data_IF_819485249496
#
_entry.id   IF_819485249496
#
_cell.length_a   1.000
_cell.length_b   1.000
_cell.length_c   1.000
_cell.angle_alpha   90.00
_cell.angle_beta   90.00
_cell.angle_gamma   90.00
#
_symmetry.space_group_name_H-M   'P 1'
#
loop_
_entity.id
_entity.type
_entity.pdbx_description
1 polymer ?
#
# COMPACT_ATOMS: atom_id res chain seq x y z
N UNK A 1 11.73 -8.96 -31.88
CA UNK A 1 12.26 -7.87 -30.69
C UNK A 1 12.01 -8.27 -29.47
N UNK A 2 13.33 -8.25 -28.75
CA UNK A 2 13.67 -8.69 -26.90
C UNK A 2 12.97 -7.65 -26.27
N UNK A 3 12.15 -7.84 -25.45
CA UNK A 3 11.71 -7.25 -24.55
C UNK A 3 12.71 -7.36 -23.42
N UNK A 4 13.58 -6.61 -23.12
CA UNK A 4 14.64 -7.05 -21.65
C UNK A 4 13.65 -6.67 -20.89
N UNK A 5 13.59 -7.58 -19.93
CA UNK A 5 13.26 -7.71 -18.42
C UNK A 5 13.63 -6.48 -17.25
N UNK A 6 14.46 -5.67 -17.66
CA UNK A 6 14.96 -4.72 -16.85
C UNK A 6 14.36 -3.69 -16.73
N UNK A 7 13.96 -4.05 -15.19
CA UNK A 7 13.15 -2.65 -14.06
C UNK A 7 12.28 -1.42 -15.14
N UNK A 8 11.49 -1.38 -15.21
CA UNK A 8 10.46 -0.22 -14.59
C UNK A 8 10.55 0.02 -13.72
N UNK A 9 11.45 1.46 -13.56
CA UNK A 9 11.71 2.47 -12.68
C UNK A 9 10.17 2.86 -11.94
N UNK A 10 9.47 3.08 -12.72
CA UNK A 10 7.84 3.59 -12.31
C UNK A 10 7.75 1.99 -11.40
N UNK A 11 7.31 3.19 -10.46
CA UNK A 11 6.44 2.56 -9.20
C UNK A 11 4.66 1.97 -9.37
N UNK A 12 4.56 0.35 -9.25
CA UNK A 12 3.28 0.06 -9.32
C UNK A 12 2.39 0.76 -7.84
N UNK A 13 1.48 1.33 -8.70
CA UNK A 13 0.92 1.88 -7.91
C UNK A 13 -0.63 1.75 -7.64
N UNK A 14 -1.02 1.04 -6.86
CA UNK A 14 -2.30 0.62 -6.23
C UNK A 14 -3.36 1.75 -5.34
N UNK A 15 -4.64 1.35 -5.85
CA UNK A 15 -5.60 2.49 -5.12
C UNK A 15 -6.79 1.63 -4.16
N UNK A 16 -7.01 1.80 -2.98
CA UNK A 16 -7.79 0.95 -2.01
C UNK A 16 -8.93 2.02 -1.72
N UNK A 17 -9.99 1.67 -1.71
CA UNK A 17 -11.16 2.64 -1.74
C UNK A 17 -12.49 1.77 -0.65
N UNK A 18 -11.63 1.40 0.84
CA UNK A 18 -12.29 1.29 1.65
C UNK A 18 -13.26 2.00 2.37
N UNK A 19 -14.18 1.91 3.32
CA UNK A 19 -14.62 2.63 4.03
C UNK A 19 -13.68 2.65 5.61
N UNK A 20 -13.43 3.45 5.72
CA UNK A 20 -12.40 3.65 7.08
C UNK A 20 -12.61 2.98 8.31
N UNK A 21 -14.22 3.41 8.56
CA UNK A 21 -14.85 3.50 9.92
C UNK A 21 -15.74 2.10 10.28
N UNK A 22 -16.04 1.46 9.02
CA UNK A 22 -16.30 0.17 9.23
C UNK A 22 -15.49 -1.03 8.61
N UNK A 23 -14.21 -1.02 8.14
CA UNK A 23 -13.57 -1.95 6.92
C UNK A 23 -11.86 -1.57 7.30
N UNK A 24 -11.32 -0.77 8.29
CA UNK A 24 -10.05 -0.72 8.56
C UNK A 24 -9.20 -1.56 8.69
N UNK A 25 -9.56 -2.75 9.68
CA UNK A 25 -8.47 -4.15 9.57
C UNK A 25 -9.03 -4.91 8.34
N UNK A 26 -9.95 -5.06 7.68
CA UNK A 26 -9.79 -5.77 6.06
C UNK A 26 -9.15 -4.79 5.11
N UNK A 27 -9.47 -3.71 4.96
CA UNK A 27 -8.36 -3.17 5.27
C UNK A 27 -6.52 -2.91 4.57
N UNK A 28 -6.28 -3.35 5.79
CA UNK A 28 -5.02 -3.35 6.39
C UNK A 28 -4.30 -4.41 6.17
N UNK A 29 -5.17 -5.81 6.20
CA UNK A 29 -5.00 -7.12 5.97
C UNK A 29 -4.62 -7.74 4.45
N UNK A 30 -5.51 -6.77 3.76
CA UNK A 30 -5.76 -7.09 2.44
C UNK A 30 -4.34 -5.99 1.54
N UNK A 31 -3.92 -5.14 1.82
CA UNK A 31 -2.48 -4.35 1.67
C UNK A 31 -1.24 -4.85 2.14
N UNK A 32 -1.59 -5.78 3.25
CA UNK A 32 -0.11 -6.43 3.99
C UNK A 32 -0.03 -7.45 3.24
N UNK A 33 -1.07 -8.48 3.11
CA UNK A 33 -1.09 -9.68 2.07
C UNK A 33 -0.79 -9.32 0.50
N UNK A 34 -1.41 -8.45 -0.24
CA UNK A 34 -0.92 -8.27 -1.03
C UNK A 34 0.75 -7.53 -1.84
N UNK A 35 1.52 -6.79 -0.48
CA UNK A 35 2.94 -6.50 -0.22
C UNK A 35 3.60 -8.14 -0.06
N UNK A 36 3.12 -8.46 0.54
CA UNK A 36 3.82 -9.43 1.08
C UNK A 36 3.87 -10.61 -0.43
N UNK A 37 2.78 -11.12 -1.16
CA UNK A 37 2.68 -11.72 -2.10
C UNK A 37 3.59 -11.30 -3.15
N UNK A 38 3.41 -9.92 -3.20
CA UNK A 38 4.53 -8.76 -4.66
C UNK A 38 5.52 -9.10 -4.16
N UNK A 39 6.41 -9.22 -2.79
CA UNK A 39 7.57 -8.90 -2.55
C UNK A 39 8.24 -10.41 -3.17
N UNK A 40 7.57 -11.33 -3.45
CA UNK A 40 8.05 -12.87 -3.72
C UNK A 40 7.97 -12.78 -5.76
N UNK A 41 7.04 -11.95 -6.51
CA UNK A 41 7.22 -11.83 -7.58
C UNK A 41 7.68 -10.59 -8.43
N UNK A 42 8.18 -9.60 -7.48
CA UNK A 42 8.37 -8.10 -8.16
C UNK A 42 9.93 -8.28 -8.63
N UNK A 43 10.54 -7.79 -9.80
CA UNK A 43 11.39 -7.65 -9.77
C UNK A 43 12.18 -6.80 -9.24
N UNK A 44 13.89 -7.30 -8.98
CA UNK A 44 14.43 -6.67 -7.61
C UNK A 44 14.55 -4.76 -8.21
N UNK A 45 13.93 -4.09 -7.28
CA UNK A 45 14.20 -2.76 -7.11
C UNK A 45 13.05 -1.78 -7.58
N UNK A 46 12.08 -2.87 -8.30
CA UNK A 46 10.62 -2.06 -8.06
C UNK A 46 9.87 -1.33 -7.17
N UNK A 47 9.01 -0.42 -7.07
CA UNK A 47 8.97 0.14 -5.95
C UNK A 47 7.44 0.22 -5.70
N UNK A 48 6.82 -0.36 -5.02
CA UNK A 48 5.13 -0.02 -4.45
C UNK A 48 4.60 1.09 -3.91
N UNK A 49 3.67 1.76 -4.27
CA UNK A 49 3.06 2.78 -3.74
C UNK A 49 1.51 2.18 -3.56
N UNK A 50 0.69 2.43 -2.44
CA UNK A 50 -0.27 2.20 -1.86
C UNK A 50 -1.35 3.59 -1.53
N UNK A 51 -2.44 3.57 -2.38
CA UNK A 51 -2.93 5.20 -2.38
C UNK A 51 -4.58 4.44 -1.69
N UNK A 52 -4.72 5.16 -0.23
CA UNK A 52 -6.17 5.04 0.30
C UNK A 52 -6.78 6.23 -0.05
N UNK A 53 -8.03 5.72 -0.83
CA UNK A 53 -9.36 6.77 -1.20
C UNK A 53 -9.80 7.22 0.20
N UNK A 54 -9.90 8.01 0.74
CA UNK A 54 -10.49 8.38 1.66
C UNK A 54 -11.41 9.71 1.66
N UNK A 55 -11.62 10.24 0.02
CA UNK A 55 -12.62 10.87 -0.12
C UNK A 55 -14.10 11.13 0.13
N UNK A 56 -14.61 11.78 0.67
CA UNK A 56 -16.15 11.92 1.19
C UNK A 56 -16.45 11.18 2.88
N UNK A 57 -15.04 11.16 3.10
CA UNK A 57 -14.93 9.92 4.72
C UNK A 57 -13.83 10.87 6.06
N UNK A 58 -14.98 10.74 6.78
CA UNK A 58 -14.45 11.73 8.25
C UNK A 58 -13.20 11.07 8.70
N UNK A 59 -11.76 11.15 8.26
CA UNK A 59 -10.26 10.23 8.69
C UNK A 59 -9.73 11.43 9.20
N UNK A 60 -9.73 11.24 10.84
CA UNK A 60 -8.27 12.15 11.60
C UNK A 60 -6.57 11.53 10.85
N UNK A 61 -5.83 12.84 11.65
CA UNK A 61 -4.41 12.26 11.20
C UNK A 61 -4.41 11.36 11.81
N UNK A 62 -4.54 11.40 13.43
CA UNK A 62 -4.33 10.11 14.34
C UNK A 62 -4.73 8.53 13.72
N UNK A 63 -5.59 8.73 13.44
CA UNK A 63 -6.25 7.28 12.78
C UNK A 63 -5.35 6.91 11.30
N UNK A 64 -5.04 7.61 10.68
CA UNK A 64 -4.22 7.64 9.03
C UNK A 64 -2.57 7.00 10.10
N UNK A 65 -2.01 7.64 10.39
CA UNK A 65 -1.31 7.47 11.27
C UNK A 65 -0.97 5.83 11.90
N UNK A 66 -2.00 5.69 12.53
CA UNK A 66 -2.63 4.10 13.24
C UNK A 66 -2.09 3.22 12.23
N UNK A 67 -3.42 3.54 10.68
CA UNK A 67 -3.37 2.25 9.77
C UNK A 67 -2.15 2.70 9.17
N UNK A 68 -1.03 3.13 8.81
CA UNK A 68 0.45 3.13 8.22
C UNK A 68 1.09 2.03 8.90
N UNK A 69 0.85 2.69 10.73
CA UNK A 69 1.84 1.57 11.21
C UNK A 69 1.79 0.20 11.43
N UNK A 70 0.19 0.43 11.84
CA UNK A 70 -0.34 -1.37 11.40
C UNK A 70 -0.17 -2.04 10.28
N UNK A 71 0.03 -1.44 9.00
CA UNK A 71 0.72 -1.99 7.82
C UNK A 71 1.64 -2.16 7.58
N UNK A 72 2.64 -1.21 7.89
CA UNK A 72 4.41 -1.36 8.51
C UNK A 72 4.84 -2.69 9.00
N UNK A 73 3.93 -2.63 10.38
CA UNK A 73 4.50 -3.78 11.54
C UNK A 73 3.88 -4.72 10.58
N UNK A 74 2.80 -5.10 10.22
CA UNK A 74 2.02 -6.57 9.00
C UNK A 74 2.60 -6.98 8.44
N UNK A 75 3.76 -6.21 7.93
CA UNK A 75 4.05 -6.30 6.44
C UNK A 75 5.35 -6.57 6.84
N UNK A 76 5.70 -6.74 7.66
CA UNK A 76 7.17 -7.27 8.08
C UNK A 76 8.13 -5.81 7.78
N UNK A 77 8.27 -5.15 7.63
CA UNK A 77 8.51 -3.60 6.47
C UNK A 77 8.77 -4.03 5.25
N UNK A 78 8.15 -4.84 4.61
CA UNK A 78 7.92 -4.64 3.48
C UNK A 78 7.56 -3.35 2.30
N UNK A 79 6.62 -2.84 2.99
CA UNK A 79 6.06 -1.56 2.98
C UNK A 79 7.14 -0.80 3.62
N UNK A 80 7.10 0.54 3.28
CA UNK A 80 7.55 1.91 4.47
C UNK A 80 6.54 2.99 4.37
N UNK A 81 7.31 3.85 5.12
CA UNK A 81 6.08 4.73 5.66
C UNK A 81 5.75 5.67 4.42
N UNK A 82 7.14 5.75 3.40
CA UNK A 82 6.56 6.32 1.79
C UNK A 82 5.88 5.52 0.85
N UNK A 83 5.50 4.32 1.22
CA UNK A 83 5.06 3.66 0.27
C UNK A 83 3.62 3.67 0.51
N UNK A 84 2.84 4.44 1.30
CA UNK A 84 1.30 4.87 1.40
C UNK A 84 0.88 5.88 1.89
N UNK A 85 -0.04 6.36 0.69
CA UNK A 85 -0.11 7.69 0.50
C UNK A 85 -1.91 7.75 0.97
N UNK A 86 -2.25 9.09 1.56
CA UNK A 86 -3.65 9.13 1.29
C UNK A 86 -4.59 10.08 0.30
N UNK A 87 -5.32 9.69 -0.51
CA UNK A 87 -5.62 10.54 -0.91
C UNK A 87 -7.60 11.33 -0.35
N UNK A 88 -7.31 12.26 -0.57
CA UNK A 88 -8.51 13.33 -0.02
C UNK A 88 -9.38 14.20 -1.50
#
# INVERSE_FOLDING_TARGET
MNYDLKTSTDPSIEVKNYNIGANTNNLINNVVQQAVERQKNLPAGMKQLIVIDIRGQVVSEAKRYEIIQDIIRKSNGVLGTHSIDFKR
#
